data_IF_171855006275
#
_entry.id   IF_171855006275
#
_cell.length_a   1.000
_cell.length_b   1.000
_cell.length_c   1.000
_cell.angle_alpha   90.00
_cell.angle_beta   90.00
_cell.angle_gamma   90.00
#
_symmetry.space_group_name_H-M   'P 1'
#
loop_
_entity.id
_entity.type
_entity.pdbx_description
1 polymer ?
#
# COMPACT_ATOMS: atom_id res chain seq x y z
N UNK A 1 60.94 -5.80 -29.98
CA UNK A 1 60.21 -6.63 -29.14
C UNK A 1 59.78 -5.50 -28.13
N UNK A 2 58.43 -4.95 -28.41
CA UNK A 2 57.71 -4.63 -27.28
C UNK A 2 56.88 -4.98 -26.40
N UNK A 3 57.00 -5.20 -25.37
CA UNK A 3 55.55 -5.96 -24.12
C UNK A 3 54.98 -4.75 -23.96
N UNK A 4 53.44 -5.00 -24.19
CA UNK A 4 52.59 -4.74 -23.32
C UNK A 4 52.41 -4.96 -21.95
N UNK A 5 52.18 -4.29 -20.85
CA UNK A 5 51.85 -4.63 -19.40
C UNK A 5 49.99 -4.63 -19.05
N UNK A 6 49.64 -5.53 -19.46
CA UNK A 6 48.33 -5.96 -19.51
C UNK A 6 48.18 -5.48 -17.79
N UNK A 7 47.65 -4.46 -17.01
CA UNK A 7 47.13 -3.90 -15.94
C UNK A 7 45.53 -4.68 -16.10
N UNK A 8 45.57 -5.45 -15.14
CA UNK A 8 43.94 -6.61 -15.00
C UNK A 8 43.75 -5.46 -13.52
N UNK A 9 42.27 -4.57 -13.75
CA UNK A 9 41.22 -4.07 -12.82
C UNK A 9 40.91 -4.86 -11.98
N UNK A 10 41.25 -5.46 -11.38
CA UNK A 10 39.92 -6.43 -10.50
C UNK A 10 39.30 -5.24 -9.63
N UNK A 11 37.60 -4.81 -10.96
CA UNK A 11 36.49 -4.19 -9.95
C UNK A 11 35.92 -4.94 -8.90
N UNK A 12 36.27 -5.00 -7.78
CA UNK A 12 35.66 -5.57 -6.81
C UNK A 12 34.25 -4.48 -6.67
N UNK A 13 33.57 -5.71 -6.83
CA UNK A 13 32.01 -5.15 -6.72
C UNK A 13 31.46 -4.74 -5.48
N UNK A 14 32.08 -4.05 -4.85
CA UNK A 14 30.88 -3.53 -3.61
C UNK A 14 29.77 -3.75 -3.24
N UNK A 15 28.81 -4.27 -3.04
CA UNK A 15 27.63 -4.79 -3.14
C UNK A 15 27.29 -3.61 -1.54
N UNK A 16 26.29 -2.76 -1.96
CA UNK A 16 26.54 -1.51 -0.50
C UNK A 16 25.77 -2.41 0.14
N UNK A 17 26.71 -2.39 1.31
CA UNK A 17 26.42 -2.96 2.63
C UNK A 17 24.85 -2.38 2.79
N UNK A 18 23.75 -3.51 3.10
CA UNK A 18 22.41 -2.91 3.57
C UNK A 18 22.06 -1.77 4.61
N UNK A 19 22.01 -0.74 4.81
CA UNK A 19 22.12 0.22 6.03
C UNK A 19 21.34 -0.53 6.93
N UNK A 20 21.28 -0.35 7.96
CA UNK A 20 20.59 -0.73 9.40
C UNK A 20 19.25 0.46 8.97
N UNK A 21 17.94 -0.44 9.54
CA UNK A 21 17.10 0.58 9.78
C UNK A 21 17.07 1.24 11.01
N UNK A 22 17.34 2.48 10.19
CA UNK A 22 17.42 3.98 10.92
C UNK A 22 16.18 4.54 10.78
N UNK A 23 15.88 5.38 11.82
CA UNK A 23 15.14 6.63 11.40
C UNK A 23 15.12 7.99 10.54
N UNK A 24 14.51 8.35 9.89
CA UNK A 24 14.96 9.58 9.02
C UNK A 24 14.83 10.86 10.05
N UNK A 25 15.53 11.92 9.24
CA UNK A 25 15.38 13.39 9.96
C UNK A 25 13.93 13.41 10.64
N UNK A 26 13.18 13.56 10.33
CA UNK A 26 11.56 13.81 10.48
C UNK A 26 11.35 13.07 12.19
N UNK A 27 11.63 11.73 11.82
CA UNK A 27 10.97 10.54 12.42
C UNK A 27 12.18 10.91 13.71
N UNK A 28 13.74 10.91 13.58
CA UNK A 28 14.72 10.78 14.42
C UNK A 28 13.91 12.15 15.57
N UNK A 29 13.40 13.72 14.99
CA UNK A 29 13.09 14.68 15.20
C UNK A 29 11.69 14.79 16.41
N UNK A 30 10.83 13.30 15.85
CA UNK A 30 9.42 12.99 16.32
C UNK A 30 10.24 12.17 18.10
N UNK A 31 10.78 11.35 17.70
CA UNK A 31 11.32 10.57 18.40
C UNK A 31 12.07 11.60 20.18
N UNK A 32 12.53 12.43 19.62
CA UNK A 32 13.51 14.03 20.42
C UNK A 32 12.47 14.18 21.04
N UNK A 33 11.94 14.54 20.26
CA UNK A 33 10.48 15.29 20.92
C UNK A 33 9.76 14.76 21.96
N UNK A 34 9.23 13.39 21.80
CA UNK A 34 8.86 12.48 22.89
C UNK A 34 9.47 12.32 23.69
N UNK A 35 10.47 11.72 23.88
CA UNK A 35 11.63 11.80 24.80
C UNK A 35 11.73 13.01 26.16
N UNK A 36 11.92 14.46 24.94
CA UNK A 36 11.87 15.39 25.75
C UNK A 36 10.68 15.70 26.36
N UNK A 37 9.30 15.26 25.92
CA UNK A 37 8.03 15.18 26.69
C UNK A 37 8.14 14.67 27.81
N UNK A 38 8.30 13.15 27.50
CA UNK A 38 8.79 12.23 28.73
C UNK A 38 9.33 12.65 30.03
N UNK A 39 10.23 13.44 29.82
CA UNK A 39 11.57 14.03 30.92
C UNK A 39 10.76 15.12 31.27
N UNK A 40 9.92 15.88 30.91
CA UNK A 40 9.54 16.57 31.68
C UNK A 40 8.11 16.05 32.48
N UNK A 41 8.25 14.84 32.16
CA UNK A 41 7.22 13.88 33.47
C UNK A 41 8.13 13.51 34.58
N UNK A 42 9.29 13.42 34.32
CA UNK A 42 10.16 12.42 35.08
C UNK A 42 10.04 10.90 34.75
N UNK A 43 9.64 10.63 33.83
CA UNK A 43 10.08 9.68 33.25
C UNK A 43 11.08 9.07 32.28
N UNK A 44 11.60 7.83 32.05
CA UNK A 44 12.81 7.41 31.43
C UNK A 44 12.75 7.31 30.05
N UNK A 45 13.93 8.02 29.48
CA UNK A 45 13.93 7.26 27.72
C UNK A 45 13.91 6.13 27.57
N UNK A 46 13.22 6.05 26.18
CA UNK A 46 12.69 4.52 25.75
C UNK A 46 13.81 4.16 24.52
N UNK A 47 14.41 3.12 24.57
CA UNK A 47 15.35 2.60 23.25
C UNK A 47 14.74 2.42 22.06
N UNK A 48 15.01 3.20 21.34
CA UNK A 48 14.83 3.04 19.95
C UNK A 48 15.11 1.83 19.08
N UNK A 49 13.55 0.66 18.93
CA UNK A 49 13.51 -0.14 18.23
C UNK A 49 13.87 -0.35 16.54
N UNK A 50 14.69 -1.12 16.28
CA UNK A 50 14.37 -1.74 14.66
C UNK A 50 13.22 -2.67 14.38
N UNK A 51 12.73 -3.28 15.02
CA UNK A 51 11.95 -4.09 14.79
C UNK A 51 10.97 -3.13 14.88
N UNK A 52 10.25 -2.15 16.09
CA UNK A 52 9.10 -0.95 15.98
C UNK A 52 9.19 -0.44 15.06
N UNK A 53 10.62 0.37 14.34
CA UNK A 53 10.85 1.49 13.31
C UNK A 53 10.01 0.65 12.09
N UNK A 54 10.63 -0.70 12.13
CA UNK A 54 10.08 -1.00 10.80
C UNK A 54 8.64 -1.18 10.55
N UNK A 55 7.93 -1.50 11.78
CA UNK A 55 6.49 -1.63 11.74
C UNK A 55 5.59 -0.14 11.61
N UNK A 56 6.37 1.09 12.17
CA UNK A 56 5.92 2.47 12.23
C UNK A 56 5.85 2.82 10.75
N UNK A 57 7.35 2.27 10.27
CA UNK A 57 7.46 3.05 8.81
C UNK A 57 6.72 2.19 7.59
N UNK A 58 6.69 1.03 8.16
CA UNK A 58 5.33 -0.01 7.16
C UNK A 58 3.67 0.39 7.40
N UNK A 59 3.77 1.09 8.38
CA UNK A 59 2.36 1.54 8.64
C UNK A 59 2.33 2.97 8.26
N UNK A 60 3.04 3.88 8.10
CA UNK A 60 2.90 5.42 7.12
C UNK A 60 2.93 5.42 6.16
N UNK A 61 3.69 4.42 5.47
CA UNK A 61 3.50 4.15 3.97
C UNK A 61 2.13 3.40 3.77
N UNK A 62 1.19 2.65 4.18
CA UNK A 62 0.26 1.97 4.20
C UNK A 62 -0.78 2.98 4.28
N UNK A 63 -0.70 3.53 5.54
CA UNK A 63 -1.89 4.98 5.54
C UNK A 63 -1.66 6.05 4.51
N UNK A 64 -0.33 6.04 4.17
CA UNK A 64 -0.07 6.79 2.79
C UNK A 64 -0.97 7.33 2.07
N UNK A 65 -0.18 5.35 1.22
CA UNK A 65 -0.98 4.68 0.08
C UNK A 65 -2.61 4.60 0.08
N UNK A 66 -2.64 3.99 1.53
CA UNK A 66 -4.36 3.28 1.55
C UNK A 66 -5.05 3.78 2.69
N UNK A 67 -5.63 5.18 2.67
CA UNK A 67 -5.95 5.70 3.93
C UNK A 67 -6.92 5.22 4.17
N UNK A 68 -7.39 5.51 5.46
CA UNK A 68 -8.41 4.40 6.09
C UNK A 68 -9.65 5.62 5.70
N UNK A 69 -11.01 4.95 5.13
CA UNK A 69 -11.83 5.55 5.43
C UNK A 69 -13.03 5.25 6.33
N UNK A 70 -13.83 6.52 6.85
CA UNK A 70 -15.12 6.00 7.89
C UNK A 70 -15.23 4.55 7.65
N UNK A 71 -16.14 3.92 8.61
CA UNK A 71 -15.61 4.14 9.97
C UNK A 71 -14.07 3.64 10.65
N UNK A 72 -13.70 3.44 9.20
CA UNK A 72 -12.20 2.96 9.75
C UNK A 72 -11.44 4.60 10.04
N UNK A 73 -10.25 4.35 11.22
CA UNK A 73 -9.09 5.33 11.44
C UNK A 73 -7.65 5.29 11.35
N UNK A 74 -7.17 5.97 11.53
CA UNK A 74 -5.27 5.82 11.32
C UNK A 74 -4.88 4.42 12.25
N UNK A 75 -5.46 4.07 13.32
CA UNK A 75 -5.07 2.79 13.37
C UNK A 75 -5.19 1.59 12.65
N UNK A 76 -5.83 1.88 11.24
CA UNK A 76 -6.44 0.51 10.55
C UNK A 76 -5.41 0.21 9.68
N UNK A 77 -5.46 -1.26 9.12
CA UNK A 77 -4.46 -1.31 8.37
C UNK A 77 -4.75 -1.74 7.15
N UNK A 78 -4.69 -1.83 5.56
CA UNK A 78 -5.39 -1.84 4.33
C UNK A 78 -4.80 -3.71 4.29
N UNK A 79 -5.40 -3.93 3.62
CA UNK A 79 -5.51 -5.13 2.84
C UNK A 79 -4.00 -5.59 1.79
N UNK A 80 -3.43 -4.27 1.41
CA UNK A 80 -2.48 -4.38 0.87
C UNK A 80 -0.75 -4.47 1.06
N UNK A 81 -0.94 -5.72 2.18
CA UNK A 81 0.28 -6.04 2.64
C UNK A 81 0.64 -7.38 3.04
N UNK A 82 1.40 -8.13 3.30
CA UNK A 82 1.74 -9.45 3.83
C UNK A 82 1.04 -9.22 5.53
N UNK A 83 0.58 -8.63 5.83
CA UNK A 83 -0.27 -8.49 7.36
C UNK A 83 -1.15 -8.57 7.23
N UNK A 84 -2.08 -8.97 8.33
CA UNK A 84 -3.57 -9.27 8.50
C UNK A 84 -4.25 -7.91 8.60
N UNK A 85 -5.26 -7.55 7.63
CA UNK A 85 -6.07 -5.94 7.21
C UNK A 85 -6.65 -6.22 8.98
N UNK A 86 -6.79 -4.75 8.87
CA UNK A 86 -8.06 -4.43 10.28
C UNK A 86 -8.21 -3.27 9.82
N UNK A 87 -9.88 -2.94 10.05
CA UNK A 87 -10.47 -1.67 10.09
C UNK A 87 -10.65 -1.44 11.84
N UNK A 88 -10.03 -0.65 12.22
CA UNK A 88 -9.47 0.04 13.63
C UNK A 88 -11.13 1.51 13.55
N UNK A 89 -11.55 1.10 14.74
CA UNK A 89 -13.02 2.03 14.41
C UNK A 89 -12.58 3.07 15.91
N UNK A 90 -12.44 2.47 16.61
CA UNK A 90 -11.70 3.25 18.25
C UNK A 90 -11.92 1.80 19.50
N UNK A 91 -12.14 2.93 20.45
CA UNK A 91 -11.48 1.94 21.48
C UNK A 91 -12.82 1.13 22.03
N UNK A 92 -14.08 1.18 21.57
CA UNK A 92 -14.84 0.38 21.72
C UNK A 92 -14.78 -1.01 20.82
N UNK A 93 -13.84 -0.96 20.33
CA UNK A 93 -13.82 -1.90 19.07
C UNK A 93 -13.49 -3.42 20.01
N UNK A 94 -14.04 -4.72 19.45
CA UNK A 94 -13.84 -5.70 19.82
C UNK A 94 -12.23 -6.35 20.45
N UNK A 95 -11.76 -7.29 21.67
CA UNK A 95 -10.90 -7.74 21.77
C UNK A 95 -10.17 -8.02 20.86
N UNK A 96 -10.34 -8.58 19.97
CA UNK A 96 -9.96 -9.66 18.80
C UNK A 96 -9.85 -8.70 17.50
N UNK A 97 -10.53 -6.95 17.49
CA UNK A 97 -9.99 -6.27 16.57
C UNK A 97 -8.53 -5.64 17.19
N UNK A 98 -8.67 -5.67 18.28
CA UNK A 98 -7.47 -4.77 18.75
C UNK A 98 -6.28 -5.54 18.85
N UNK A 99 -6.41 -6.66 19.17
CA UNK A 99 -5.17 -7.56 19.00
C UNK A 99 -4.93 -7.69 17.41
N UNK A 100 -5.23 -7.71 16.67
CA UNK A 100 -5.30 -7.51 15.21
C UNK A 100 -3.97 -6.22 14.68
N UNK A 101 -4.29 -4.92 15.79
CA UNK A 101 -3.48 -4.04 15.24
C UNK A 101 -2.12 -4.47 16.68
N UNK A 102 -2.25 -4.89 17.80
CA UNK A 102 -0.98 -5.15 18.35
C UNK A 102 -0.36 -6.56 18.42
N UNK A 103 -0.76 -6.78 17.80
CA UNK A 103 0.33 -8.27 16.97
C UNK A 103 0.90 -7.98 15.99
N UNK A 104 1.21 -6.36 15.20
CA UNK A 104 1.90 -6.18 13.94
C UNK A 104 3.08 -6.47 14.25
N UNK A 105 3.60 -5.62 15.35
CA UNK A 105 4.87 -6.46 15.38
C UNK A 105 5.58 -7.72 15.46
N UNK A 106 4.56 -8.69 15.57
CA UNK A 106 5.05 -10.01 15.83
C UNK A 106 4.77 -10.88 13.78
N UNK A 107 3.74 -9.90 13.41
CA UNK A 107 3.64 -10.46 12.11
C UNK A 107 4.12 -9.99 11.12
N UNK A 108 4.93 -8.90 11.21
CA UNK A 108 6.34 -8.23 10.80
C UNK A 108 7.38 -7.86 10.45
N UNK A 109 8.26 -8.64 12.00
CA UNK A 109 9.58 -8.89 12.70
C UNK A 109 9.77 -10.11 14.11
N UNK A 110 10.82 -10.66 14.08
CA UNK A 110 11.13 -11.14 14.99
C UNK A 110 10.66 -10.64 16.56
N UNK A 111 10.11 -9.56 16.33
CA UNK A 111 9.60 -8.67 17.67
C UNK A 111 8.21 -9.47 19.00
N UNK A 112 8.40 -10.51 19.39
CA UNK A 112 7.83 -11.20 20.22
C UNK A 112 6.77 -11.19 20.98
N UNK A 113 6.97 -9.42 21.59
CA UNK A 113 5.54 -8.89 22.34
C UNK A 113 4.59 -8.18 21.08
N UNK A 114 3.33 -7.90 22.15
CA UNK A 114 2.75 -7.01 21.59
C UNK A 114 3.05 -5.42 21.55
N UNK A 115 2.68 -4.59 20.02
CA UNK A 115 3.05 -3.52 19.96
C UNK A 115 1.58 -2.21 20.51
N UNK A 116 1.99 -1.39 21.36
CA UNK A 116 1.21 -0.31 21.28
C UNK A 116 1.42 1.07 20.40
N UNK A 117 0.30 1.88 20.03
CA UNK A 117 0.31 2.34 18.84
C UNK A 117 -0.65 3.77 19.32
N UNK A 118 0.38 5.00 18.57
CA UNK A 118 -0.14 6.13 18.59
C UNK A 118 -0.17 6.68 17.35
N UNK A 119 -1.67 7.00 16.38
CA UNK A 119 -1.50 7.35 15.19
C UNK A 119 -2.37 8.76 14.72
N UNK A 120 -1.46 9.35 13.84
CA UNK A 120 -1.95 11.11 13.57
C UNK A 120 -1.70 11.35 11.84
N UNK A 121 -2.16 11.97 11.50
CA UNK A 121 -2.31 12.33 9.73
C UNK A 121 -3.39 12.06 9.02
N UNK A 122 -4.75 12.00 9.50
CA UNK A 122 -6.09 12.17 8.73
C UNK A 122 -6.19 13.30 7.81
N UNK A 123 -5.62 13.75 6.90
CA UNK A 123 -5.76 14.21 5.45
C UNK A 123 -4.52 15.30 5.09
N UNK A 124 -4.63 15.00 3.85
CA UNK A 124 -3.00 15.23 2.85
C UNK A 124 -2.47 16.80 3.11
N UNK A 125 -2.33 17.55 4.65
CA UNK A 125 -1.58 18.52 4.81
C UNK A 125 0.10 17.99 5.59
N UNK A 126 0.91 18.36 4.87
CA UNK A 126 1.98 18.11 5.64
C UNK A 126 2.13 18.99 7.14
N UNK A 127 1.88 17.71 7.90
CA UNK A 127 2.22 18.05 9.59
C UNK A 127 3.42 17.56 9.82
N UNK A 128 4.05 18.05 10.66
CA UNK A 128 4.95 18.69 11.63
C UNK A 128 5.66 17.94 12.51
N UNK A 129 6.80 17.16 12.76
CA UNK A 129 6.93 16.25 14.27
C UNK A 129 6.23 17.16 15.20
N UNK A 130 6.97 18.60 15.71
CA UNK A 130 6.28 19.08 16.58
C UNK A 130 4.31 19.01 16.88
N UNK A 131 3.85 19.10 15.51
CA UNK A 131 1.99 18.85 15.28
C UNK A 131 1.74 17.77 15.58
N UNK A 132 2.35 16.91 15.60
CA UNK A 132 1.83 15.26 15.73
C UNK A 132 1.75 15.31 16.90
N UNK A 133 3.54 15.71 17.89
CA UNK A 133 2.88 15.75 19.41
C UNK A 133 2.23 16.31 19.84
N UNK A 134 1.88 17.49 19.40
CA UNK A 134 1.04 18.56 20.28
C UNK A 134 -0.40 17.94 19.89
N UNK A 135 -0.96 17.65 18.99
CA UNK A 135 -2.10 16.38 18.71
C UNK A 135 -2.24 15.66 19.63
N UNK A 136 -1.02 14.76 19.79
CA UNK A 136 -1.13 13.36 20.81
C UNK A 136 -1.17 14.03 22.36
N UNK A 137 -0.88 14.81 22.89
CA UNK A 137 -0.49 15.64 24.19
C UNK A 137 -2.23 16.05 24.32
N UNK A 138 -2.78 16.51 23.60
CA UNK A 138 -4.11 16.70 23.78
C UNK A 138 -5.31 15.49 23.43
N UNK A 139 -4.79 14.59 23.26
CA UNK A 139 -6.12 13.37 23.44
C UNK A 139 -5.55 12.92 24.16
N UNK A 140 -6.50 12.14 24.52
CA UNK A 140 -6.69 11.97 26.20
C UNK A 140 -5.50 10.05 26.40
N UNK A 141 -6.05 9.83 25.08
CA UNK A 141 -5.80 8.01 25.46
C UNK A 141 -4.19 8.18 24.28
N UNK A 142 -4.13 8.83 23.68
CA UNK A 142 -2.55 8.59 22.80
C UNK A 142 -1.50 9.57 24.07
N UNK A 143 -1.94 10.67 25.01
CA UNK A 143 -1.14 10.73 25.93
C UNK A 143 -1.01 10.13 26.67
N UNK A 144 -1.94 9.20 27.41
CA UNK A 144 -1.87 8.09 28.33
C UNK A 144 -0.40 7.36 27.56
N UNK A 145 -0.67 6.54 25.95
CA UNK A 145 -0.09 5.91 25.50
C UNK A 145 2.15 6.20 25.66
N UNK A 146 2.03 7.80 25.11
CA UNK A 146 3.13 8.27 25.47
C UNK A 146 3.66 8.41 26.92
N UNK A 147 2.72 8.23 27.39
CA UNK A 147 3.49 8.43 28.94
C UNK A 147 2.82 6.69 29.97
N UNK A 148 2.96 6.04 29.47
CA UNK A 148 3.01 4.41 29.94
C UNK A 148 1.83 4.29 30.89
N UNK A 149 0.82 4.72 30.97
CA UNK A 149 -0.34 5.16 31.85
C UNK A 149 -1.51 3.95 31.43
N UNK A 150 -1.59 3.25 32.31
CA UNK A 150 -3.07 2.12 31.50
C UNK A 150 -2.34 1.43 31.01
N UNK A 151 -0.98 1.17 30.30
CA UNK A 151 -0.58 0.28 29.08
C UNK A 151 0.75 -0.63 30.28
N UNK A 152 1.03 -1.69 29.31
CA UNK A 152 2.00 -2.83 29.96
C UNK A 152 3.11 -1.73 30.32
N UNK A 153 3.69 -1.91 31.58
CA UNK A 153 5.45 -1.32 31.68
C UNK A 153 6.39 -1.89 32.19
N UNK A 154 7.77 -1.65 31.88
CA UNK A 154 8.14 -0.50 31.33
C UNK A 154 7.76 -0.37 29.99
N UNK A 155 7.96 0.89 29.27
CA UNK A 155 8.81 1.07 27.90
C UNK A 155 9.76 0.68 27.64
N UNK A 156 10.11 -0.61 26.91
CA UNK A 156 11.65 -0.91 26.77
C UNK A 156 11.73 -0.68 25.17
N UNK A 157 11.14 -0.36 24.49
CA UNK A 157 10.85 -0.08 22.78
C UNK A 157 10.22 0.38 22.13
N UNK A 158 10.88 1.46 21.11
CA UNK A 158 9.82 2.26 20.73
C UNK A 158 10.20 2.77 19.38
N UNK A 159 9.19 2.96 18.27
CA UNK A 159 9.40 2.65 16.79
C UNK A 159 8.67 3.97 16.59
N UNK A 160 9.15 4.83 15.47
CA UNK A 160 8.70 5.84 14.96
C UNK A 160 8.61 5.73 13.35
N UNK A 161 8.02 6.45 12.59
CA UNK A 161 7.42 5.84 11.24
C UNK A 161 6.87 7.43 10.72
N UNK A 162 7.20 8.05 9.85
CA UNK A 162 6.78 9.32 9.20
C UNK A 162 6.46 9.21 8.31
N UNK A 163 5.45 9.33 7.05
CA UNK A 163 5.79 9.85 5.64
C UNK A 163 4.66 10.47 5.13
N UNK A 164 4.58 11.50 4.40
CA UNK A 164 4.12 12.48 3.36
C UNK A 164 2.74 13.10 4.92
N UNK A 165 2.59 13.59 6.01
CA UNK A 165 1.96 13.74 6.97
C UNK A 165 1.36 13.23 7.83
N UNK A 166 1.61 11.33 7.34
CA UNK A 166 1.10 10.72 8.52
C UNK A 166 2.58 9.84 9.38
N UNK A 167 2.05 10.00 10.70
CA UNK A 167 2.88 9.54 11.43
C UNK A 167 2.50 8.83 12.42
N UNK A 168 2.95 7.14 12.60
CA UNK A 168 2.78 6.14 13.48
C UNK A 168 3.64 6.13 14.65
N UNK A 169 3.48 5.67 15.92
CA UNK A 169 4.43 5.42 16.76
C UNK A 169 4.33 4.47 17.44
N UNK A 170 4.95 3.46 17.94
CA UNK A 170 5.22 2.11 18.13
C UNK A 170 5.55 1.83 19.31
N UNK A 171 4.83 1.41 20.80
CA UNK A 171 5.50 1.09 22.17
C UNK A 171 5.50 -0.21 22.46
N UNK A 172 6.62 -0.49 22.77
CA UNK A 172 6.89 -2.17 23.16
C UNK A 172 6.90 -2.29 24.63
N UNK A 173 6.60 -2.89 25.18
CA UNK A 173 6.78 -3.56 26.74
C UNK A 173 8.16 -4.71 27.00
N UNK A 174 8.94 -5.07 25.63
CA UNK A 174 9.82 -5.80 26.00
C UNK A 174 10.87 -5.02 25.16
N UNK A 175 12.45 -5.24 25.59
CA UNK A 175 13.26 -5.19 24.68
C UNK A 175 13.72 -5.65 23.69
N UNK A 176 13.68 -5.10 22.43
CA UNK A 176 14.11 -5.08 21.18
C UNK A 176 15.95 -5.90 21.11
N UNK A 177 15.86 -6.94 21.07
CA UNK A 177 17.09 -7.90 21.22
C UNK A 177 17.35 -8.36 19.98
N UNK A 178 16.55 -7.80 19.09
CA UNK A 178 17.10 -8.69 17.69
C UNK A 178 18.42 -7.49 17.24
N UNK A 179 19.41 -8.30 17.06
CA UNK A 179 21.28 -7.74 16.23
C UNK A 179 21.14 -8.20 14.74
N UNK A 180 19.87 -9.06 14.33
CA UNK A 180 20.29 -9.28 13.01
C UNK A 180 19.77 -8.24 12.42
N UNK A 181 20.16 -8.75 10.68
CA UNK A 181 19.54 -8.00 9.57
C UNK A 181 17.93 -8.27 9.34
N UNK A 182 17.67 -7.21 9.92
CA UNK A 182 15.73 -7.38 9.54
C UNK A 182 16.28 -7.38 8.12
N UNK A 183 14.80 -8.52 7.09
CA UNK A 183 14.90 -7.88 5.53
C UNK A 183 15.04 -7.00 4.61
N UNK A 184 16.38 -7.30 4.59
CA UNK A 184 17.38 -6.23 3.55
C UNK A 184 17.00 -4.76 3.66
N UNK A 185 17.45 -3.82 3.28
CA UNK A 185 17.14 -2.46 4.10
C UNK A 185 15.48 -2.01 3.73
N UNK A 186 14.68 -1.88 4.18
CA UNK A 186 13.12 -1.81 3.69
C UNK A 186 13.30 -0.49 2.83
N UNK A 187 13.30 -0.40 1.80
CA UNK A 187 13.07 0.51 0.20
C UNK A 187 11.55 -0.58 0.87
N UNK A 188 10.38 0.73 1.22
CA UNK A 188 9.24 0.34 0.81
C UNK A 188 9.33 -0.04 -0.64
N UNK A 189 8.86 -0.84 -1.22
CA UNK A 189 8.31 -1.32 -2.18
C UNK A 189 6.93 -1.95 -1.72
N UNK A 190 5.88 -1.25 -2.17
CA UNK A 190 4.50 -1.65 -2.41
C UNK A 190 4.76 -2.86 -2.86
N UNK A 191 3.65 -4.07 -1.88
CA UNK A 191 4.44 -5.66 -2.39
C UNK A 191 3.90 -5.78 -3.81
N UNK A 192 5.27 -6.74 -4.22
CA UNK A 192 4.99 -6.68 -5.69
C UNK A 192 3.62 -7.15 -6.46
N UNK A 193 3.25 -6.64 -7.38
CA UNK A 193 1.96 -6.71 -7.69
C UNK A 193 1.99 -8.43 -7.88
N UNK A 194 1.10 -9.10 -7.51
CA UNK A 194 1.01 -10.40 -8.09
C UNK A 194 1.15 -10.64 -9.34
N UNK A 195 1.96 -11.40 -10.28
CA UNK A 195 2.04 -11.76 -11.38
C UNK A 195 0.33 -11.36 -12.18
N UNK A 196 0.40 -10.78 -12.93
CA UNK A 196 -0.74 -10.49 -13.41
C UNK A 196 -2.28 -9.73 -12.55
N UNK A 197 -1.86 -9.67 -11.47
CA UNK A 197 -2.78 -8.78 -10.66
C UNK A 197 -3.64 -7.47 -11.49
N UNK A 198 -3.05 -6.60 -12.41
CA UNK A 198 -3.07 -5.68 -12.73
C UNK A 198 -3.80 -6.10 -14.55
N UNK A 199 -2.91 -7.39 -14.76
CA UNK A 199 -3.54 -7.48 -16.39
C UNK A 199 -4.33 -8.86 -16.70
N UNK A 200 -5.50 -8.41 -17.58
CA UNK A 200 -6.33 -9.92 -18.07
C UNK A 200 -5.71 -9.70 -19.47
N UNK A 201 -5.33 -11.55 -19.25
CA UNK A 201 -4.34 -11.65 -20.54
C UNK A 201 -5.42 -12.31 -21.18
N UNK A 202 -4.72 -12.70 -23.00
CA UNK A 202 -5.71 -13.30 -23.86
C UNK A 202 -6.09 -14.57 -23.77
N UNK A 203 -7.29 -14.77 -23.67
CA UNK A 203 -8.27 -15.45 -23.62
C UNK A 203 -8.79 -15.98 -22.47
N UNK A 204 -7.97 -15.05 -21.90
CA UNK A 204 -8.69 -15.39 -20.37
C UNK A 204 -9.43 -14.75 -19.57
N UNK A 205 -10.98 -15.77 -19.31
CA UNK A 205 -12.35 -15.45 -18.59
C UNK A 205 -12.33 -14.58 -17.34
N UNK A 206 -12.49 -12.98 -17.57
CA UNK A 206 -12.70 -12.76 -16.15
C UNK A 206 -14.58 -12.34 -15.86
N UNK A 207 -14.37 -13.23 -15.10
CA UNK A 207 -16.07 -13.53 -14.07
C UNK A 207 -16.74 -12.38 -13.49
N UNK A 208 -17.63 -12.70 -13.43
CA UNK A 208 -18.43 -11.78 -12.31
C UNK A 208 -18.12 -11.80 -11.09
N UNK A 209 -18.05 -10.76 -10.32
CA UNK A 209 -17.11 -10.96 -8.58
C UNK A 209 -15.78 -10.46 -8.80
N UNK A 210 -15.10 -10.89 -10.23
CA UNK A 210 -13.74 -10.73 -10.27
C UNK A 210 -12.76 -9.15 -10.52
N UNK A 211 -11.91 -8.79 -10.03
CA UNK A 211 -11.40 -7.65 -10.44
C UNK A 211 -9.80 -7.97 -10.75
N UNK A 212 -9.37 -7.08 -10.98
CA UNK A 212 -7.92 -6.56 -11.49
C UNK A 212 -7.61 -5.34 -10.82
N UNK A 213 -6.55 -4.87 -10.14
CA UNK A 213 -5.99 -4.15 -9.55
C UNK A 213 -4.61 -3.43 -10.08
N UNK A 214 -4.80 -2.16 -9.99
CA UNK A 214 -3.35 -1.46 -10.81
C UNK A 214 -2.09 -1.80 -9.92
N UNK A 215 -0.89 -1.88 -10.38
CA UNK A 215 0.44 -1.90 -8.99
C UNK A 215 0.52 -1.14 -8.19
N UNK A 216 -0.06 0.03 -8.28
CA UNK A 216 0.08 0.95 -7.05
C UNK A 216 -1.31 0.45 -6.42
N UNK A 217 -2.41 -0.25 -6.73
CA UNK A 217 -3.50 -0.55 -5.72
C UNK A 217 -4.77 0.66 -5.94
N UNK A 218 -4.30 1.64 -6.26
CA UNK A 218 -5.18 3.07 -6.48
C UNK A 218 -6.61 2.80 -7.29
N UNK A 219 -6.22 2.09 -8.09
CA UNK A 219 -7.18 1.14 -8.83
C UNK A 219 -8.14 0.26 -9.10
N UNK A 220 -8.76 -0.43 -9.73
CA UNK A 220 -9.76 -1.27 -9.70
C UNK A 220 -10.56 -1.76 -10.60
N UNK A 221 -10.37 -1.99 -11.42
CA UNK A 221 -11.55 -2.68 -12.63
C UNK A 221 -12.81 -4.12 -11.92
N UNK A 222 -13.51 -4.13 -11.95
CA UNK A 222 -14.31 -5.15 -11.35
C UNK A 222 -15.65 -5.14 -11.75
N UNK A 223 -15.80 -6.34 -11.54
CA UNK A 223 -16.89 -7.52 -13.14
C UNK A 223 -18.05 -7.62 -11.78
N UNK A 224 -19.26 -6.75 -11.39
CA UNK A 224 -20.09 -7.11 -10.62
C UNK A 224 -21.66 -7.27 -11.36
N UNK A 225 -21.56 -8.74 -11.61
CA UNK A 225 -23.06 -9.16 -12.65
C UNK A 225 -22.97 -8.77 -13.87
N UNK A 226 -24.23 -7.31 -13.88
CA UNK A 226 -24.41 -6.96 -15.39
C UNK A 226 -23.41 -5.25 -15.61
N UNK A 227 -22.45 -5.20 -14.68
CA UNK A 227 -21.53 -3.85 -14.29
C UNK A 227 -20.13 -4.45 -14.61
N UNK A 228 -19.39 -3.52 -15.60
CA UNK A 228 -18.11 -2.91 -15.35
C UNK A 228 -18.11 -1.83 -14.47
N UNK A 229 -17.14 -1.78 -13.48
CA UNK A 229 -16.11 -0.70 -12.27
C UNK A 229 -15.57 -0.39 -12.54
N UNK A 230 -14.96 1.01 -12.75
CA UNK A 230 -13.60 1.09 -12.52
C UNK A 230 -13.76 1.98 -10.91
N UNK A 231 -12.99 2.04 -10.45
CA UNK A 231 -12.79 2.65 -9.11
C UNK A 231 -11.90 3.20 -8.41
N UNK A 232 -11.37 4.32 -8.21
CA UNK A 232 -10.33 4.84 -7.47
C UNK A 232 -10.75 4.68 -6.31
N UNK A 233 -9.78 4.25 -5.45
CA UNK A 233 -10.46 3.76 -3.44
C UNK A 233 -11.41 3.75 -3.19
N UNK A 234 -12.12 3.15 -3.85
CA UNK A 234 -13.58 2.48 -3.43
C UNK A 234 -14.52 3.10 -4.05
N UNK A 235 -14.13 4.37 -4.54
CA UNK A 235 -15.01 5.32 -5.15
C UNK A 235 -15.39 4.77 -7.03
N UNK A 236 -16.34 4.99 -7.70
CA UNK A 236 -17.11 4.23 -9.13
C UNK A 236 -15.99 5.75 -9.58
N UNK A 237 -15.31 5.63 -10.82
CA UNK A 237 -15.00 7.15 -11.34
C UNK A 237 -15.01 6.89 -12.44
N UNK A 238 -15.54 5.59 -13.49
CA UNK A 238 -16.11 4.71 -14.63
C UNK A 238 -16.93 3.70 -14.44
N UNK A 239 -17.85 3.69 -15.03
CA UNK A 239 -18.86 2.11 -15.14
C UNK A 239 -19.17 1.89 -16.93
N UNK A 240 -19.58 0.98 -17.17
CA UNK A 240 -20.25 0.22 -18.26
C UNK A 240 -21.15 -1.03 -17.75
N UNK A 241 -22.58 -0.50 -17.93
CA UNK A 241 -23.66 -1.18 -17.90
C UNK A 241 -23.98 -2.27 -18.78
N UNK A 242 -24.20 -3.00 -18.47
CA UNK A 242 -24.70 -4.39 -19.66
C UNK A 242 -26.60 -4.70 -19.64
N UNK A 243 -27.07 -5.32 -20.78
CA UNK A 243 -28.49 -5.44 -20.62
C UNK A 243 -28.45 -7.16 -20.03
N UNK A 244 -27.50 -7.82 -19.75
CA UNK A 244 -27.88 -9.58 -19.40
C UNK A 244 -26.52 -9.11 -18.03
N UNK A 245 -26.51 -10.46 -17.19
CA UNK A 245 -25.59 -10.65 -16.36
C UNK A 245 -24.17 -11.16 -17.22
N UNK A 246 -22.93 -10.18 -16.72
CA UNK A 246 -21.98 -10.99 -17.71
C UNK A 246 -21.15 -12.82 -16.76
N UNK A 247 -21.14 -13.08 -17.99
CA UNK A 247 -20.22 -14.29 -17.35
C UNK A 247 -18.69 -14.23 -18.01
N UNK A 248 -18.33 -13.70 -18.95
CA UNK A 248 -16.83 -13.18 -19.07
C UNK A 248 -16.67 -11.89 -20.00
N UNK A 249 -15.74 -11.28 -19.33
CA UNK A 249 -14.94 -10.26 -19.67
C UNK A 249 -13.95 -11.26 -20.45
N UNK A 250 -13.34 -10.79 -21.98
CA UNK A 250 -12.45 -11.41 -22.62
C UNK A 250 -11.83 -10.58 -23.31
N UNK A 251 -10.30 -10.90 -23.40
CA UNK A 251 -9.77 -10.09 -24.39
C UNK A 251 -9.78 -11.75 -26.08
N UNK A 252 -9.74 -11.54 -26.77
CA UNK A 252 -9.69 -12.50 -28.02
C UNK A 252 -8.29 -12.24 -28.65
N UNK A 253 -7.90 -13.49 -29.41
CA UNK A 253 -6.62 -13.59 -30.26
C UNK A 253 -7.12 -12.77 -31.44
N UNK A 254 -8.05 -11.78 -31.73
CA UNK A 254 -7.95 -10.56 -32.76
C UNK A 254 -7.71 -9.19 -32.35
N UNK A 255 -7.35 -9.47 -31.38
CA UNK A 255 -7.45 -8.06 -30.02
C UNK A 255 -8.68 -7.21 -29.74
N UNK A 256 -9.74 -8.22 -30.32
CA UNK A 256 -11.26 -7.16 -29.79
C UNK A 256 -11.04 -7.53 -28.00
N UNK A 257 -11.79 -7.02 -26.97
CA UNK A 257 -11.92 -7.10 -25.87
C UNK A 257 -14.14 -7.25 -25.69
N UNK A 258 -14.55 -8.52 -25.57
CA UNK A 258 -15.51 -8.89 -25.68
C UNK A 258 -16.58 -8.67 -24.14
N UNK A 259 -17.72 -8.24 -23.76
CA UNK A 259 -18.27 -8.72 -23.07
C UNK A 259 -19.36 -10.09 -23.46
N UNK A 260 -19.33 -11.33 -22.52
CA UNK A 260 -20.23 -12.65 -23.28
C UNK A 260 -20.71 -12.93 -21.65
N UNK A 261 -21.98 -12.44 -21.88
CA UNK A 261 -23.28 -12.94 -20.93
C UNK A 261 -23.76 -14.06 -20.68
N UNK A 262 -24.59 -14.60 -19.79
CA UNK A 262 -24.56 -15.90 -19.51
C UNK A 262 -25.15 -16.87 -19.62
N UNK A 263 -25.84 -16.42 -21.26
CA UNK A 263 -26.18 -17.30 -22.28
C UNK A 263 -25.43 -17.37 -23.42
N UNK A 264 -24.21 -17.24 -23.20
CA UNK A 264 -23.07 -17.51 -23.63
C UNK A 264 -22.63 -16.17 -25.18
N UNK A 265 -24.05 -15.22 -25.06
CA UNK A 265 -24.25 -14.34 -26.04
C UNK A 265 -22.94 -13.12 -25.94
N UNK A 266 -22.13 -12.30 -27.07
CA UNK A 266 -21.54 -11.83 -27.20
C UNK A 266 -22.56 -10.19 -27.46
N UNK A 267 -22.33 -9.55 -26.06
CA UNK A 267 -23.27 -7.97 -25.91
C UNK A 267 -22.98 -7.07 -25.66
N UNK A 268 -21.18 -7.17 -25.89
CA UNK A 268 -20.35 -5.77 -25.97
C UNK A 268 -19.01 -6.27 -26.28
N UNK A 269 -18.47 -4.58 -27.22
CA UNK A 269 -17.20 -5.27 -27.38
C UNK A 269 -16.29 -3.82 -27.48
N UNK A 270 -15.12 -3.84 -27.80
CA UNK A 270 -14.84 -2.46 -28.34
C UNK A 270 -14.21 -2.45 -29.63
N UNK A 271 -14.80 -2.92 -29.82
CA UNK A 271 -14.28 -3.13 -31.95
C UNK A 271 -13.06 -2.77 -32.42
N UNK A 272 -12.00 -3.78 -31.49
CA UNK A 272 -10.99 -3.65 -31.70
C UNK A 272 -10.22 -4.82 -32.56
N UNK A 273 -11.38 -5.54 -32.97
CA UNK A 273 -10.97 -6.62 -33.97
C UNK A 273 -9.69 -5.99 -34.89
N UNK A 274 -8.75 -7.38 -35.80
CA UNK A 274 -7.54 -7.15 -36.06
C UNK A 274 -6.65 -6.33 -35.61
N UNK A 275 -6.78 -5.36 -34.36
CA UNK A 275 -5.70 -4.53 -34.07
C UNK A 275 -4.78 -5.38 -33.23
N UNK A 276 -5.00 -6.41 -32.79
CA UNK A 276 -3.98 -7.22 -32.22
C UNK A 276 -3.87 -8.82 -32.26
N UNK A 277 -3.31 -9.76 -31.41
CA UNK A 277 -3.08 -10.94 -31.35
C UNK A 277 -3.39 -12.03 -30.21
N UNK A 278 -2.87 -12.88 -30.55
CA UNK A 278 -2.48 -13.91 -28.75
C UNK A 278 -1.97 -13.24 -27.83
N UNK A 279 -1.18 -12.00 -28.30
CA UNK A 279 0.00 -11.60 -27.16
C UNK A 279 -0.78 -10.20 -26.82
N UNK A 280 -2.35 -9.53 -27.32
CA UNK A 280 -3.14 -8.61 -26.63
C UNK A 280 -3.28 -8.36 -25.37
N UNK A 281 -3.76 -7.70 -24.37
CA UNK A 281 -3.61 -7.73 -22.95
C UNK A 281 -4.56 -6.67 -22.45
N UNK A 282 -5.32 -6.34 -21.59
CA UNK A 282 -6.02 -5.07 -21.05
C UNK A 282 -5.13 -5.09 -19.53
N UNK A 283 -5.08 -3.69 -19.07
CA UNK A 283 -4.43 -3.60 -18.41
C UNK A 283 -4.70 -2.64 -17.45
N UNK A 284 -4.69 -2.48 -16.46
CA UNK A 284 -5.39 -1.57 -14.82
C UNK A 284 -4.38 -0.84 -14.44
N UNK A 285 -3.94 0.36 -15.17
CA UNK A 285 -2.77 1.54 -15.08
C UNK A 285 -2.62 1.88 -14.08
N UNK A 286 -1.63 2.92 -13.26
CA UNK A 286 -1.05 3.54 -11.82
C UNK A 286 -1.75 4.91 -11.93
N UNK A 287 -1.61 4.87 -13.12
CA UNK A 287 -2.75 6.09 -14.07
C UNK A 287 -3.75 6.18 -13.66
N UNK A 288 -5.07 5.24 -13.44
CA UNK A 288 -6.01 5.08 -13.36
C UNK A 288 -6.83 5.03 -14.42
N UNK A 289 -6.19 4.65 -16.00
CA UNK A 289 -6.86 4.31 -17.07
C UNK A 289 -6.73 2.69 -17.24
N UNK A 290 -7.54 2.52 -17.95
CA UNK A 290 -7.99 0.60 -18.40
C UNK A 290 -7.63 0.69 -19.76
N UNK A 291 -6.29 0.35 -20.11
CA UNK A 291 -5.94 0.23 -21.24
C UNK A 291 -5.71 -1.36 -21.96
N UNK A 292 -6.22 -1.39 -22.97
CA UNK A 292 -6.08 -2.56 -24.19
C UNK A 292 -4.88 -2.51 -25.05
N UNK A 293 -3.65 -3.33 -24.95
CA UNK A 293 -2.86 -3.18 -25.55
C UNK A 293 -2.59 -4.34 -26.37
N UNK A 294 -2.19 -4.25 -28.24
CA UNK A 294 -1.39 -4.85 -29.16
C UNK A 294 -0.58 -5.21 -28.65
N UNK A 295 -0.09 -6.33 -29.69
CA UNK A 295 1.29 -7.09 -28.96
C UNK A 295 2.87 -6.18 -29.03
N UNK A 296 2.67 -4.94 -29.54
CA UNK A 296 3.69 -4.17 -30.00
C UNK A 296 3.57 -2.92 -28.44
N UNK A 297 3.12 -3.57 -27.58
CA UNK A 297 2.68 -2.24 -26.58
C UNK A 297 1.90 -0.85 -27.02
N UNK A 298 1.15 -1.21 -27.88
CA UNK A 298 0.28 -0.05 -29.03
C UNK A 298 -0.85 0.05 -27.74
N UNK A 299 -1.29 1.09 -27.29
CA UNK A 299 -2.46 1.40 -26.72
C UNK A 299 -3.72 1.43 -27.94
N UNK A 300 -4.37 0.06 -27.89
CA UNK A 300 -5.59 0.02 -29.07
C UNK A 300 -7.01 0.19 -28.94
N UNK A 301 -6.90 0.26 -27.28
CA UNK A 301 -8.63 1.18 -26.54
C UNK A 301 -8.59 1.76 -25.39
N UNK A 302 -8.56 2.64 -24.75
CA UNK A 302 -8.83 2.87 -23.67
C UNK A 302 -10.26 3.54 -22.89
N UNK A 303 -9.89 3.15 -21.69
CA UNK A 303 -11.26 4.44 -20.90
C UNK A 303 -11.11 5.52 -20.79
N UNK A 304 -10.13 6.38 -21.25
CA UNK A 304 -9.38 7.52 -21.13
C UNK A 304 -9.96 8.49 -19.44
N UNK A 305 -9.44 7.45 -18.59
CA UNK A 305 -9.74 7.67 -17.11
C UNK A 305 -8.35 8.11 -16.33
N UNK A 306 -7.66 8.64 -16.95
CA UNK A 306 -6.41 8.99 -16.14
C UNK A 306 -6.70 9.93 -15.35
N UNK A 307 -5.66 10.05 -13.76
CA UNK A 307 -5.88 10.31 -12.67
C UNK A 307 -7.81 10.29 -11.79
N UNK A 308 -8.35 8.93 -12.45
CA UNK A 308 -9.31 8.71 -11.95
C UNK A 308 -10.76 9.87 -12.04
N UNK A 309 -10.45 10.21 -13.49
CA UNK A 309 -11.91 11.21 -13.82
C UNK A 309 -11.66 10.82 -15.55
N UNK A 310 -13.07 10.38 -16.01
CA UNK A 310 -13.75 10.48 -17.32
C UNK A 310 -13.05 11.75 -17.95
N UNK A 311 -12.50 11.57 -18.79
CA UNK A 311 -11.41 12.15 -20.27
C UNK A 311 -10.33 12.72 -19.32
N UNK A 312 -9.70 12.18 -18.38
CA UNK A 312 -8.74 12.48 -17.70
C UNK A 312 -7.66 12.70 -18.57
N UNK A 313 -7.58 11.61 -19.73
CA UNK A 313 -7.01 11.53 -20.67
C UNK A 313 -7.68 11.40 -22.15
N UNK A 314 -6.97 11.33 -23.07
CA UNK A 314 -7.46 11.51 -24.72
C UNK A 314 -8.07 9.52 -24.54
N UNK A 315 -9.15 9.59 -25.04
CA UNK A 315 -9.82 8.43 -25.26
C UNK A 315 -8.93 7.50 -26.62
N UNK A 316 -8.84 7.04 -26.40
CA UNK A 316 -8.13 6.21 -27.84
C UNK A 316 -8.71 4.81 -28.80
N UNK A 317 -9.90 5.15 -29.72
CA UNK A 317 -10.70 4.23 -30.33
C UNK A 317 -12.14 4.07 -29.55
N UNK A 318 -12.84 5.12 -29.73
CA UNK A 318 -14.23 4.35 -29.99
C UNK A 318 -15.08 5.32 -31.44
N UNK A 319 -15.11 4.78 -32.62
CA UNK A 319 -16.37 4.64 -33.27
C UNK A 319 -17.59 4.50 -32.85
#
# INVERSE_FOLDING_TARGET
MRYLILVLVLLSNITPKAEAQTLSSQEQELYNLIMAYRATQGLPSIPASRCLTYVAQTHANDTKMYPPTAPCNGHSWSSNGSWTAVCYTGTNDPQSIKEKVWFKPRELTPYYAYGYEISSGTGHSATTPAQHLDGWKSSHGHNMCILGNGFPQPWNAIGVGIKDGYAHVWFGNETDNYNGHLPSPYVWTPPPAVAGQDILANNTCMSAWQKKTSLNAQYKFEVEGYFIYLKKNGETVWSQQFNMDLQCLKVKNDGNLVAIASNNQEIWSTGTSGRGSASTFLKMQDDGNLVLYNDNNTPIWATGTCGGVVNGCGSVGTR
#
